data_IF_143713209399
#
_entry.id   IF_143713209399
#
_cell.length_a   1.000
_cell.length_b   1.000
_cell.length_c   1.000
_cell.angle_alpha   90.00
_cell.angle_beta   90.00
_cell.angle_gamma   90.00
#
_symmetry.space_group_name_H-M   'P 1'
#
loop_
_entity.id
_entity.type
_entity.pdbx_description
1 polymer ?
#
# COMPACT_ATOMS: atom_id res chain seq x y z
N UNK A 1 2.75 -11.94 0.30
CA UNK A 1 2.39 -10.89 1.81
C UNK A 1 1.21 -11.08 2.88
N UNK A 2 1.28 -10.46 3.85
CA UNK A 2 0.47 -10.80 4.63
C UNK A 2 -1.01 -11.29 4.26
N UNK A 3 -1.55 -10.04 3.37
CA UNK A 3 -3.17 -10.29 2.65
C UNK A 3 -2.70 -11.82 1.94
N UNK A 4 -1.79 -12.07 1.01
CA UNK A 4 -2.26 -13.49 -0.01
C UNK A 4 -2.11 -14.85 1.33
N UNK A 5 -1.52 -14.75 2.67
CA UNK A 5 -1.42 -15.74 3.39
C UNK A 5 -3.17 -15.96 3.74
N UNK A 6 -3.59 -14.47 4.54
CA UNK A 6 -4.74 -14.40 5.60
C UNK A 6 -5.89 -14.99 4.39
N UNK A 7 -5.90 -14.46 3.36
CA UNK A 7 -7.00 -14.89 2.64
C UNK A 7 -6.72 -16.68 1.93
N UNK A 8 -6.20 -17.12 2.48
CA UNK A 8 -5.71 -18.83 2.01
C UNK A 8 -6.05 -19.52 3.24
N UNK A 9 -5.60 -18.72 4.29
CA UNK A 9 -6.13 -19.88 5.78
C UNK A 9 -7.45 -19.57 6.83
N UNK A 10 -7.75 -20.47 7.09
CA UNK A 10 -9.34 -20.13 8.18
C UNK A 10 -9.03 -19.09 9.13
N UNK A 11 -7.88 -18.80 9.28
CA UNK A 11 -8.00 -17.97 10.33
C UNK A 11 -8.33 -16.51 10.12
N UNK A 12 -7.61 -16.47 8.92
CA UNK A 12 -7.76 -15.18 8.08
C UNK A 12 -9.11 -14.96 7.70
N UNK A 13 -9.81 -15.66 6.90
CA UNK A 13 -10.92 -16.16 6.18
C UNK A 13 -12.05 -15.70 7.49
N UNK A 14 -11.94 -16.13 9.02
CA UNK A 14 -12.83 -16.43 9.20
C UNK A 14 -13.46 -15.02 10.07
N UNK A 15 -12.46 -13.86 10.20
CA UNK A 15 -12.94 -12.50 9.84
C UNK A 15 -13.11 -11.46 9.27
N UNK A 16 -13.40 -12.21 8.20
CA UNK A 16 -14.07 -11.20 7.05
C UNK A 16 -15.51 -11.29 7.45
N UNK A 17 -16.64 -9.82 7.21
CA UNK A 17 -17.48 -10.10 7.10
C UNK A 17 -18.44 -10.04 5.88
N UNK A 18 -17.82 -9.69 4.83
CA UNK A 18 -18.13 -9.70 3.75
C UNK A 18 -17.53 -10.89 2.69
N UNK A 19 -18.19 -11.44 2.08
CA UNK A 19 -17.81 -12.96 1.34
C UNK A 19 -17.07 -11.64 -0.43
N UNK A 20 -16.87 -13.13 -1.22
CA UNK A 20 -16.52 -12.36 -2.27
C UNK A 20 -15.03 -11.08 -2.52
N UNK A 21 -15.12 -10.38 -4.04
CA UNK A 21 -14.12 -9.29 -3.47
C UNK A 21 -14.26 -8.32 -2.67
N UNK A 22 -15.38 -8.01 -1.99
CA UNK A 22 -15.33 -7.09 -1.08
C UNK A 22 -14.60 -7.45 0.01
N UNK A 23 -14.61 -8.81 0.91
CA UNK A 23 -14.24 -9.70 2.02
C UNK A 23 -12.76 -9.83 1.47
N UNK A 24 -11.76 -9.52 0.18
CA UNK A 24 -10.73 -9.80 -0.19
C UNK A 24 -10.01 -8.27 0.20
N UNK A 25 -11.06 -7.29 -0.39
CA UNK A 25 -10.52 -6.16 -0.12
C UNK A 25 -10.41 -5.25 1.22
N UNK A 26 -11.44 -5.73 1.83
CA UNK A 26 -11.39 -5.96 3.95
C UNK A 26 -10.04 -6.17 4.38
N UNK A 27 -9.73 -7.06 4.26
CA UNK A 27 -8.34 -7.72 4.19
C UNK A 27 -7.06 -7.20 3.63
N UNK A 28 -6.81 -6.70 2.46
CA UNK A 28 -6.21 -5.84 1.86
C UNK A 28 -5.88 -5.02 2.44
N UNK A 29 -7.00 -3.71 2.46
CA UNK A 29 -6.71 -2.59 2.74
C UNK A 29 -6.45 -2.46 4.69
N UNK A 30 -6.82 -3.34 5.36
CA UNK A 30 -6.28 -3.75 6.74
C UNK A 30 -4.69 -3.60 7.07
N UNK A 31 -3.87 -5.04 6.11
CA UNK A 31 -2.53 -4.62 5.83
C UNK A 31 -1.82 -3.79 5.14
N UNK A 32 -2.76 -3.55 3.76
CA UNK A 32 -2.29 -1.91 3.03
C UNK A 32 -2.21 -0.12 4.07
N UNK A 33 -3.63 -0.31 4.67
CA UNK A 33 -3.80 0.49 5.93
C UNK A 33 -2.26 0.53 7.46
N UNK A 34 -2.31 -0.69 7.41
CA UNK A 34 -0.99 -1.23 8.66
C UNK A 34 0.72 -0.63 7.93
N UNK A 35 0.74 -1.15 6.53
CA UNK A 35 1.60 -1.09 5.66
C UNK A 35 2.54 0.25 6.09
N UNK A 36 1.36 0.89 5.68
CA UNK A 36 1.65 2.67 5.38
C UNK A 36 1.31 2.97 6.39
N UNK A 37 0.99 2.96 7.63
CA UNK A 37 0.95 2.95 8.86
C UNK A 37 -0.05 4.65 8.88
N UNK A 38 -1.38 4.27 8.52
CA UNK A 38 -2.32 4.74 7.97
C UNK A 38 -2.92 5.03 9.01
N UNK A 39 -3.61 3.95 9.36
CA UNK A 39 -4.88 3.61 10.47
C UNK A 39 -6.21 4.01 10.04
N UNK A 40 -6.32 4.27 8.87
CA UNK A 40 -7.89 3.98 8.17
C UNK A 40 -8.10 2.35 8.27
N UNK A 41 -9.66 2.07 8.18
CA UNK A 41 -10.28 0.61 8.26
C UNK A 41 -11.68 1.09 7.29
N UNK A 42 -11.89 -0.44 6.79
CA UNK A 42 -13.11 -0.36 6.17
C UNK A 42 -14.52 -1.03 7.04
N UNK A 43 -13.64 -1.47 8.55
CA UNK A 43 -14.36 -1.55 9.56
C UNK A 43 -15.37 -2.81 9.37
N UNK A 44 -15.25 -3.73 8.56
CA UNK A 44 -16.16 -4.67 8.41
C UNK A 44 -15.02 -5.83 8.60
N UNK A 45 -13.79 -6.00 9.25
CA UNK A 45 -13.44 -6.82 9.05
C UNK A 45 -12.74 -6.95 10.88
N UNK A 46 -12.90 -7.96 11.09
CA UNK A 46 -12.95 -7.98 12.77
C UNK A 46 -11.38 -8.29 12.87
N UNK A 47 -10.84 -6.68 13.18
CA UNK A 47 -9.30 -7.21 13.12
C UNK A 47 -8.64 -7.52 15.13
N UNK A 48 -9.51 -7.16 15.70
CA UNK A 48 -9.61 -7.47 17.07
C UNK A 48 -9.30 -9.11 17.94
N UNK A 49 -9.22 -9.39 16.44
CA UNK A 49 -8.94 -11.23 16.92
C UNK A 49 -6.98 -11.28 17.16
N UNK A 50 -6.50 -11.90 18.04
CA UNK A 50 -5.26 -12.15 18.27
C UNK A 50 -4.52 -12.40 16.67
N UNK A 51 -4.65 -12.80 15.92
CA UNK A 51 -4.24 -13.30 14.56
C UNK A 51 -4.02 -11.72 13.83
N UNK A 52 -4.92 -10.78 13.50
CA UNK A 52 -4.95 -9.67 12.44
C UNK A 52 -3.79 -8.70 13.84
N UNK A 53 -4.98 -8.94 15.11
CA UNK A 53 -4.14 -7.44 15.83
C UNK A 53 -2.84 -7.80 15.92
N UNK A 54 -1.85 -9.18 15.76
CA UNK A 54 -0.18 -9.24 15.96
C UNK A 54 0.17 -8.99 14.60
N UNK A 55 -0.48 -9.58 13.26
CA UNK A 55 -0.07 -9.58 12.22
C UNK A 55 0.06 -7.81 11.89
N UNK A 56 -0.97 -7.28 11.92
CA UNK A 56 -0.96 -5.62 11.84
C UNK A 56 0.15 -4.85 12.95
N UNK A 57 0.23 -5.35 13.85
CA UNK A 57 0.86 -4.64 14.88
C UNK A 57 2.50 -4.63 13.96
N UNK A 58 2.50 -6.21 14.07
CA UNK A 58 4.08 -6.32 13.67
C UNK A 58 4.20 -5.87 11.84
N UNK A 59 3.65 -5.60 10.91
CA UNK A 59 3.42 -4.79 9.60
C UNK A 59 3.70 -3.28 10.18
N UNK A 60 3.23 -3.20 11.03
CA UNK A 60 3.28 -1.74 11.48
C UNK A 60 4.90 -1.40 11.81
N UNK A 61 5.33 -2.22 12.49
CA UNK A 61 6.53 -1.98 13.44
C UNK A 61 7.98 -1.85 11.90
N UNK A 62 7.29 -3.26 11.68
CA UNK A 62 8.34 -3.28 10.34
C UNK A 62 8.29 -2.17 9.29
N UNK A 63 7.32 -1.49 8.74
CA UNK A 63 6.78 -0.63 8.14
C UNK A 63 7.44 0.99 8.44
N UNK A 64 7.21 1.00 9.67
CA UNK A 64 7.73 2.21 10.41
C UNK A 64 8.58 2.53 10.52
N UNK A 65 9.81 1.72 10.89
CA UNK A 65 11.30 1.61 11.38
C UNK A 65 12.45 0.99 10.02
N UNK A 66 11.99 -0.03 9.67
CA UNK A 66 12.66 -0.79 8.47
C UNK A 66 13.36 0.62 7.46
N UNK A 67 11.80 1.17 6.90
CA UNK A 67 12.63 2.08 5.99
C UNK A 67 13.04 3.55 6.11
N UNK A 68 13.58 3.40 8.03
CA UNK A 68 14.18 5.03 8.41
C UNK A 68 15.63 4.28 8.37
N UNK A 69 15.94 3.08 8.42
CA UNK A 69 17.44 2.87 8.37
C UNK A 69 17.96 3.41 7.21
N UNK A 70 17.33 2.92 5.89
CA UNK A 70 18.23 3.46 4.49
C UNK A 70 17.48 4.75 4.16
N UNK A 71 16.84 5.04 5.06
CA UNK A 71 16.91 7.03 5.01
C UNK A 71 17.94 7.91 5.57
N UNK A 72 18.19 7.51 7.12
CA UNK A 72 19.08 7.55 7.74
C UNK A 72 20.50 7.83 6.89
N UNK A 73 20.47 6.36 6.52
CA UNK A 73 22.18 5.91 5.86
C UNK A 73 22.20 7.55 4.45
N UNK A 74 20.85 7.22 3.99
CA UNK A 74 20.89 8.20 2.83
C UNK A 74 21.34 9.72 3.25
N UNK A 75 20.92 10.33 4.07
CA UNK A 75 20.55 11.54 4.71
C UNK A 75 22.33 11.60 5.17
N UNK A 76 23.16 10.89 5.60
CA UNK A 76 24.16 10.44 6.45
C UNK A 76 25.09 10.86 5.18
N UNK A 77 24.79 10.07 3.58
CA UNK A 77 25.67 10.16 2.88
C UNK A 77 25.18 11.42 2.59
N UNK A 78 24.31 11.90 2.43
CA UNK A 78 24.28 13.34 1.76
C UNK A 78 25.02 14.62 1.88
N UNK A 79 24.39 14.09 3.22
CA UNK A 79 25.26 15.28 4.42
C UNK A 79 26.57 15.47 4.43
N UNK A 80 27.65 14.92 3.82
CA UNK A 80 28.92 14.46 3.13
C UNK A 80 29.02 15.51 2.09
N UNK A 81 28.18 15.21 1.04
CA UNK A 81 28.63 16.03 -0.43
C UNK A 81 28.24 17.53 -0.08
N UNK A 82 29.27 18.07 -1.39
CA UNK A 82 29.00 19.19 -1.56
C UNK A 82 27.71 19.69 -2.69
N UNK A 83 26.92 20.87 -2.26
CA UNK A 83 26.05 21.39 -3.29
C UNK A 83 26.68 22.25 -4.31
N UNK A 84 26.62 21.88 -5.50
CA UNK A 84 27.24 22.12 -7.00
C UNK A 84 26.88 23.13 -7.61
N UNK A 85 27.48 24.27 -7.96
CA UNK A 85 26.28 25.20 -8.74
C UNK A 85 26.03 24.99 -9.86
N UNK A 86 24.41 25.00 -10.42
CA UNK A 86 24.09 24.83 -11.61
C UNK A 86 25.04 24.63 -12.91
N UNK A 87 23.99 24.08 -14.02
CA UNK A 87 25.12 23.90 -14.84
C UNK A 87 24.01 23.85 -16.42
N UNK A 88 24.77 24.01 -17.14
CA UNK A 88 23.82 23.92 -18.79
C UNK A 88 23.45 22.21 -18.76
N UNK A 89 23.73 21.77 -17.80
CA UNK A 89 23.47 20.17 -17.68
C UNK A 89 22.34 20.00 -16.38
N UNK A 90 22.46 20.92 -15.31
CA UNK A 90 20.96 20.75 -14.62
C UNK A 90 19.80 20.82 -14.50
N UNK A 91 18.89 19.51 -14.51
CA UNK A 91 17.59 19.51 -14.46
C UNK A 91 16.74 20.05 -13.72
N UNK A 92 15.98 21.13 -14.02
CA UNK A 92 14.96 21.77 -13.28
C UNK A 92 14.06 20.91 -12.28
N UNK A 93 13.89 21.03 -11.18
CA UNK A 93 13.01 20.45 -10.55
C UNK A 93 11.77 20.82 -9.83
N UNK A 94 11.75 22.36 -10.30
CA UNK A 94 10.73 23.37 -10.26
C UNK A 94 9.95 24.18 -10.95
N UNK A 95 9.86 22.97 -11.79
CA UNK A 95 9.24 23.52 -13.09
C UNK A 95 7.73 22.78 -13.43
N UNK A 96 7.21 23.32 -14.56
CA UNK A 96 5.40 21.80 -14.48
C UNK A 96 6.26 21.04 -15.14
N UNK A 97 6.94 20.98 -16.29
CA UNK A 97 7.79 19.51 -16.65
C UNK A 97 8.33 18.46 -15.71
N UNK A 98 9.14 18.56 -14.23
CA UNK A 98 9.36 17.80 -12.88
C UNK A 98 7.59 17.53 -12.26
N UNK A 99 7.07 18.72 -12.29
CA UNK A 99 5.88 17.92 -11.84
C UNK A 99 5.00 16.84 -12.51
N UNK A 100 5.26 17.14 -13.78
CA UNK A 100 4.53 15.58 -14.23
C UNK A 100 5.29 14.99 -14.52
N UNK A 101 6.22 14.72 -14.60
CA UNK A 101 7.37 13.17 -14.75
C UNK A 101 7.19 12.81 -13.27
N UNK A 102 6.85 13.62 -12.51
CA UNK A 102 7.37 12.99 -10.50
C UNK A 102 6.31 12.51 -10.61
N UNK A 103 4.84 13.02 -11.00
CA UNK A 103 3.20 12.20 -10.77
C UNK A 103 3.49 10.81 -11.74
N UNK A 104 3.46 11.35 -13.20
CA UNK A 104 4.10 9.79 -13.58
C UNK A 104 4.23 9.10 -13.59
N UNK A 105 5.72 9.00 -13.02
CA UNK A 105 6.29 8.45 -12.16
C UNK A 105 5.92 7.38 -10.99
N UNK A 106 5.07 8.35 -10.32
CA UNK A 106 4.46 7.89 -8.82
C UNK A 106 2.63 7.19 -9.23
N UNK A 107 2.33 7.36 -10.34
CA UNK A 107 1.46 7.13 -10.87
C UNK A 107 1.58 5.48 -11.48
N UNK A 108 2.67 5.19 -12.28
CA UNK A 108 3.15 3.90 -13.11
C UNK A 108 3.55 3.45 -11.73
N UNK A 109 4.25 3.22 -10.85
CA UNK A 109 4.69 2.74 -9.97
C UNK A 109 3.58 2.12 -9.08
N UNK A 110 2.56 2.94 -8.55
CA UNK A 110 1.39 2.50 -7.87
C UNK A 110 0.88 1.32 -8.66
N UNK A 111 0.23 2.04 -10.12
CA UNK A 111 -0.56 1.30 -10.86
C UNK A 111 0.60 -0.42 -11.09
N UNK A 112 1.25 -0.23 -11.54
CA UNK A 112 2.41 -1.67 -12.10
C UNK A 112 2.10 -2.49 -10.20
N UNK A 113 2.57 -1.71 -9.55
CA UNK A 113 2.15 -2.60 -7.77
C UNK A 113 0.69 -2.78 -7.67
N UNK A 114 -0.10 -2.11 -7.81
CA UNK A 114 -1.62 -2.56 -7.45
C UNK A 114 -2.48 -3.01 -8.06
N UNK A 115 -2.19 -3.09 -9.38
CA UNK A 115 -3.12 -3.26 -10.54
C UNK A 115 -3.67 -4.46 -10.55
N UNK A 116 -3.09 -6.03 -10.29
CA UNK A 116 -3.71 -7.37 -9.76
C UNK A 116 -4.77 -7.30 -8.50
N UNK A 117 -4.53 -6.71 -7.44
CA UNK A 117 -5.18 -6.65 -6.33
C UNK A 117 -6.20 -6.18 -6.93
N UNK A 118 -6.35 -4.56 -7.32
CA UNK A 118 -7.35 -3.48 -7.80
C UNK A 118 -8.32 -4.55 -8.61
N UNK A 119 -7.76 -5.15 -9.75
CA UNK A 119 -8.90 -6.35 -10.82
C UNK A 119 -9.78 -6.95 -9.59
N UNK A 120 -8.78 -7.83 -8.88
CA UNK A 120 -9.61 -9.05 -7.89
C UNK A 120 -10.99 -8.28 -6.43
N UNK A 121 -10.55 -6.66 -6.20
CA UNK A 121 -10.94 -6.45 -5.45
C UNK A 121 -12.50 -4.97 -6.13
N UNK A 122 -12.15 -3.95 -6.11
CA UNK A 122 -13.17 -3.17 -6.26
C UNK A 122 -13.24 -3.02 -7.83
N UNK A 123 -12.70 -3.66 -8.60
CA UNK A 123 -13.68 -4.00 -10.48
C UNK A 123 -14.14 -4.44 -10.28
N UNK A 124 -14.03 -5.83 -9.58
CA UNK A 124 -14.53 -7.33 -10.06
C UNK A 124 -15.95 -6.60 -9.38
N UNK A 125 -15.43 -6.13 -7.92
CA UNK A 125 -16.87 -6.04 -7.48
C UNK A 125 -17.72 -4.83 -8.30
N UNK A 126 -17.83 -4.09 -8.73
CA UNK A 126 -18.39 -3.08 -9.40
C UNK A 126 -18.94 -3.91 -10.60
N UNK A 127 -18.15 -4.78 -11.48
CA UNK A 127 -18.64 -5.11 -12.72
C UNK A 127 -19.37 -6.32 -12.12
N UNK A 128 -19.16 -6.85 -11.12
CA UNK A 128 -20.29 -7.81 -10.60
C UNK A 128 -21.82 -7.09 -10.28
N UNK A 129 -22.12 -6.19 -9.90
CA UNK A 129 -22.81 -5.62 -9.43
C UNK A 129 -23.78 -5.21 -10.53
N UNK A 130 -23.36 -4.80 -11.41
CA UNK A 130 -23.63 -4.07 -12.84
C UNK A 130 -24.24 -5.35 -13.49
N UNK A 131 -23.57 -6.40 -13.59
CA UNK A 131 -24.17 -7.76 -14.02
C UNK A 131 -25.52 -8.12 -13.61
N UNK A 132 -25.39 -7.73 -12.02
CA UNK A 132 -26.42 -8.53 -11.19
C UNK A 132 -26.21 -9.86 -10.35
N UNK A 133 -24.55 -9.73 -9.96
CA UNK A 133 -24.60 -10.45 -9.14
C UNK A 133 -23.83 -10.22 -7.58
N UNK A 134 -24.16 -10.40 -7.00
CA UNK A 134 -24.13 -10.38 -5.38
C UNK A 134 -23.93 -11.69 -5.04
N UNK A 135 -22.57 -11.35 -3.97
CA UNK A 135 -21.68 -12.32 -3.06
C UNK A 135 -23.00 -12.38 -1.81
#
# INVERSE_FOLDING_TARGET
GLTALSVSIPAGKSSMDNPGPHGFMEVLYAFASGNANNGSAMAGLNVSTPYYAILIGVEMIFSRFLPLLPLLAMAGSLARKKTLLETSGTFKTDTGLFVVLLLGFMILFAALTFFPPLILGPLLEHLSILHGVSF
#
